data_IF_387193848777
#
_entry.id   IF_387193848777
#
_cell.length_a   1.000
_cell.length_b   1.000
_cell.length_c   1.000
_cell.angle_alpha   90.00
_cell.angle_beta   90.00
_cell.angle_gamma   90.00
#
_symmetry.space_group_name_H-M   'P 1'
#
loop_
_entity.id
_entity.type
_entity.pdbx_description
1 polymer ?
#
# COMPACT_ATOMS: atom_id res chain seq x y z
N UNK A 1 -13.80 7.68 20.54
CA UNK A 1 -12.20 7.39 20.35
C UNK A 1 -12.30 6.81 18.69
N UNK A 2 -12.06 7.12 17.80
CA UNK A 2 -11.95 7.05 16.49
C UNK A 2 -10.58 5.79 16.25
N UNK A 3 -11.29 4.85 15.96
CA UNK A 3 -10.16 3.74 15.73
C UNK A 3 -8.87 4.08 15.01
N UNK A 4 -7.81 3.89 14.88
CA UNK A 4 -6.54 4.61 13.78
C UNK A 4 -6.67 3.53 12.81
N UNK A 5 -6.47 4.27 11.39
CA UNK A 5 -6.96 3.97 10.38
C UNK A 5 -5.59 3.59 9.66
N UNK A 6 -5.62 1.94 9.90
CA UNK A 6 -4.25 1.16 8.83
C UNK A 6 -3.97 1.50 7.59
N UNK A 7 -2.92 1.92 6.98
CA UNK A 7 -2.13 1.94 5.92
C UNK A 7 -0.56 1.09 5.67
N UNK A 8 -1.25 0.27 4.74
CA UNK A 8 0.44 -0.48 3.86
C UNK A 8 0.55 0.75 3.02
N UNK A 9 2.42 1.31 3.39
CA UNK A 9 2.51 1.74 2.82
C UNK A 9 3.67 1.37 1.70
N UNK A 10 4.34 0.94 0.70
CA UNK A 10 5.39 0.01 -0.28
C UNK A 10 6.15 1.07 -0.71
N UNK A 11 6.94 1.24 0.00
CA UNK A 11 8.11 1.90 -0.33
C UNK A 11 9.52 1.22 -1.11
N UNK A 12 10.50 1.88 -1.37
CA UNK A 12 11.66 1.31 -1.33
C UNK A 12 12.94 2.08 -1.17
N UNK A 13 14.25 1.50 -1.24
CA UNK A 13 15.47 2.28 -0.36
C UNK A 13 15.78 3.44 -0.89
N UNK A 14 16.14 3.53 -2.06
CA UNK A 14 16.05 5.07 -2.83
C UNK A 14 14.58 5.80 -2.93
N UNK A 15 13.88 6.67 -2.43
CA UNK A 15 12.76 7.02 -2.83
C UNK A 15 12.35 8.39 -1.90
N UNK A 16 12.85 9.52 -2.56
CA UNK A 16 12.38 10.98 -1.85
C UNK A 16 11.33 11.15 -1.63
N UNK A 17 10.03 10.77 -2.48
CA UNK A 17 8.19 11.04 -2.14
C UNK A 17 8.21 10.39 -1.29
N UNK A 18 8.85 8.89 -1.05
CA UNK A 18 7.97 8.01 0.57
C UNK A 18 8.72 9.06 1.31
N UNK A 19 9.87 9.47 1.62
CA UNK A 19 10.11 10.44 2.73
C UNK A 19 9.51 11.23 2.92
N UNK A 20 9.08 12.38 2.04
CA UNK A 20 8.02 13.39 2.30
C UNK A 20 6.79 12.68 2.47
N UNK A 21 6.00 11.89 1.74
CA UNK A 21 5.27 11.23 2.39
C UNK A 21 4.61 11.04 3.82
N UNK A 22 5.70 10.10 4.08
CA UNK A 22 5.64 9.88 5.68
C UNK A 22 5.61 11.08 6.40
N UNK A 23 6.63 11.84 6.50
CA UNK A 23 6.50 12.94 6.91
C UNK A 23 5.19 13.98 6.91
N UNK A 24 4.92 14.17 5.78
CA UNK A 24 3.66 14.44 5.58
C UNK A 24 2.51 14.12 6.30
N UNK A 25 2.12 12.50 6.46
CA UNK A 25 1.27 12.11 6.70
C UNK A 25 1.12 12.17 8.45
N UNK A 26 2.69 12.08 8.86
CA UNK A 26 2.90 12.07 10.48
C UNK A 26 2.34 13.62 11.29
N UNK A 27 2.18 14.88 10.45
CA UNK A 27 0.94 15.81 10.77
C UNK A 27 -0.22 16.07 10.68
N UNK A 28 -0.68 15.08 9.96
CA UNK A 28 -2.47 14.92 9.89
C UNK A 28 -3.15 14.84 11.01
N UNK A 29 -4.30 15.69 11.28
CA UNK A 29 -4.99 15.84 12.23
C UNK A 29 -5.70 14.40 12.66
N UNK A 30 -5.47 13.13 12.34
CA UNK A 30 -6.36 11.78 12.14
C UNK A 30 -5.35 10.91 12.76
N UNK A 31 -5.69 9.92 13.40
CA UNK A 31 -5.21 8.91 13.98
C UNK A 31 -4.68 7.58 13.23
N UNK A 32 -3.53 7.75 11.92
CA UNK A 32 -3.29 7.08 11.21
C UNK A 32 -1.83 5.74 12.07
N UNK A 33 -2.29 4.22 11.28
CA UNK A 33 -1.22 3.60 11.38
C UNK A 33 -0.62 3.31 10.45
N UNK A 34 0.37 3.76 10.52
CA UNK A 34 1.36 3.65 8.74
C UNK A 34 2.69 2.28 8.53
N UNK A 35 2.21 0.83 8.30
CA UNK A 35 3.36 0.16 8.02
C UNK A 35 4.18 -0.02 6.66
N UNK A 36 5.06 0.25 7.02
CA UNK A 36 6.02 0.81 5.95
C UNK A 36 6.80 -0.98 5.60
N UNK A 37 6.55 -0.68 4.32
CA UNK A 37 6.78 -1.98 3.58
C UNK A 37 7.80 -1.53 2.52
N UNK A 38 9.33 -2.27 2.74
CA UNK A 38 10.19 -1.50 1.79
C UNK A 38 10.03 -2.93 0.50
N UNK A 39 9.94 -2.91 -0.65
CA UNK A 39 9.84 -3.70 -1.62
C UNK A 39 10.83 -4.75 -1.92
N UNK A 40 11.94 -3.59 -1.97
CA UNK A 40 13.50 -4.12 -2.34
C UNK A 40 13.82 -4.94 -1.12
N UNK A 41 13.75 -5.03 0.39
CA UNK A 41 14.40 -5.19 1.54
C UNK A 41 13.62 -6.01 2.38
N UNK A 42 11.94 -6.06 2.27
CA UNK A 42 11.11 -6.54 3.38
C UNK A 42 10.94 -8.24 2.83
N UNK A 43 11.18 -9.37 3.58
CA UNK A 43 11.07 -10.50 3.45
C UNK A 43 9.09 -11.20 3.74
N UNK A 44 8.56 -10.25 3.88
CA UNK A 44 6.82 -10.20 4.07
C UNK A 44 6.69 -10.88 2.82
N UNK A 45 5.80 -11.89 3.11
CA UNK A 45 4.95 -12.49 1.78
C UNK A 45 3.58 -12.37 1.93
N UNK A 46 2.93 -12.04 1.15
CA UNK A 46 1.35 -11.30 0.47
C UNK A 46 0.62 -12.45 0.21
N UNK A 47 -0.18 -12.95 0.92
CA UNK A 47 -0.95 -14.29 0.44
C UNK A 47 -2.12 -13.18 -0.67
N UNK A 48 -2.87 -13.01 -1.92
CA UNK A 48 -3.76 -12.90 -2.78
C UNK A 48 -4.22 -13.96 -3.47
N UNK A 49 -5.60 -13.74 -3.28
CA UNK A 49 -6.10 -14.54 -4.53
C UNK A 49 -6.61 -14.29 -5.92
N UNK A 50 -5.85 -15.02 -6.59
CA UNK A 50 -5.76 -14.51 -7.99
C UNK A 50 -6.66 -15.65 -9.06
N UNK A 51 -7.36 -14.58 -10.07
CA UNK A 51 -8.09 -15.21 -11.30
C UNK A 51 -6.65 -16.43 -11.80
N UNK A 52 -6.85 -17.63 -11.79
CA UNK A 52 -6.52 -18.24 -12.94
C UNK A 52 -7.02 -18.50 -14.55
N UNK A 53 -6.81 -17.73 -15.67
CA UNK A 53 -7.99 -17.30 -16.67
C UNK A 53 -7.52 -18.62 -17.42
N UNK A 54 -6.05 -19.25 -17.18
CA UNK A 54 -6.21 -19.91 -18.23
C UNK A 54 -6.59 -21.73 -17.63
N UNK A 55 -7.68 -21.89 -16.48
CA UNK A 55 -8.56 -22.80 -15.94
C UNK A 55 -9.32 -22.44 -15.28
N UNK A 56 -10.20 -20.61 -15.40
CA UNK A 56 -11.39 -20.15 -14.25
C UNK A 56 -11.42 -21.03 -12.93
N UNK A 57 -10.28 -20.90 -12.54
CA UNK A 57 -10.24 -21.00 -10.89
C UNK A 57 -9.60 -20.25 -9.88
N UNK A 58 -9.92 -19.85 -9.16
CA UNK A 58 -9.78 -18.99 -8.05
C UNK A 58 -8.61 -19.93 -7.67
N UNK A 59 -6.84 -19.26 -7.50
CA UNK A 59 -5.92 -19.94 -6.09
C UNK A 59 -4.87 -18.91 -5.49
N UNK A 60 -5.12 -18.96 -4.35
CA UNK A 60 -4.56 -18.23 -3.30
C UNK A 60 -2.42 -18.73 -3.80
N UNK A 61 -1.99 -17.14 -4.16
CA UNK A 61 -0.63 -17.33 -4.16
C UNK A 61 0.03 -16.77 -3.55
N UNK A 62 1.40 -16.62 -3.30
CA UNK A 62 2.05 -15.85 -2.56
C UNK A 62 2.43 -14.99 -3.17
N UNK A 63 3.31 -13.98 -2.97
CA UNK A 63 3.55 -12.58 -3.52
C UNK A 63 5.02 -12.08 -2.79
N UNK A 64 5.92 -11.93 -3.22
CA UNK A 64 6.70 -10.67 -2.08
C UNK A 64 6.50 -9.35 -2.28
N UNK A 65 6.56 -8.57 -2.00
CA UNK A 65 6.63 -7.13 -1.52
C UNK A 65 6.46 -6.64 -2.98
N UNK A 66 7.13 -6.85 -3.78
CA UNK A 66 7.45 -6.21 -4.99
C UNK A 66 6.63 -6.50 -5.98
N UNK A 67 6.41 -8.22 -6.23
CA UNK A 67 5.45 -8.72 -6.81
C UNK A 67 3.94 -8.53 -7.06
N UNK A 68 3.33 -8.37 -5.41
CA UNK A 68 2.50 -7.62 -4.39
C UNK A 68 2.02 -6.60 -4.92
N UNK A 69 3.22 -5.14 -4.96
CA UNK A 69 2.67 -3.86 -5.49
C UNK A 69 2.36 -4.41 -7.32
N UNK A 70 2.82 -5.17 -8.01
CA UNK A 70 2.89 -5.25 -9.27
C UNK A 70 1.41 -5.92 -9.96
N UNK A 71 1.30 -6.85 -9.05
CA UNK A 71 0.34 -8.07 -10.08
C UNK A 71 -1.26 -7.87 -9.07
N UNK A 72 -0.84 -7.58 -7.84
CA UNK A 72 -1.97 -7.78 -7.05
C UNK A 72 -2.95 -6.18 -6.58
N UNK A 73 -1.40 -5.15 -6.49
CA UNK A 73 -2.03 -3.79 -6.83
C UNK A 73 -2.26 -2.82 -7.98
N UNK A 74 -1.65 -3.86 -8.55
CA UNK A 74 -1.53 -3.14 -10.34
C UNK A 74 -0.67 -1.30 -10.45
N UNK A 75 0.32 -1.27 -9.42
CA UNK A 75 1.47 -0.46 -9.15
C UNK A 75 2.69 -0.32 -9.72
N UNK A 76 2.94 0.40 -10.51
CA UNK A 76 4.49 0.43 -11.04
C UNK A 76 5.35 1.60 -10.18
N UNK A 77 4.79 2.39 -9.35
CA UNK A 77 5.23 3.40 -8.41
C UNK A 77 5.46 3.85 -6.91
N UNK A 78 6.69 3.98 -6.38
CA UNK A 78 6.60 3.85 -5.39
C UNK A 78 6.36 5.63 -4.36
N UNK A 79 5.78 6.13 -3.72
CA UNK A 79 4.60 5.15 -2.85
C UNK A 79 3.88 4.95 -3.02
N UNK A 80 3.44 3.09 -2.69
CA UNK A 80 1.94 3.08 -2.74
C UNK A 80 1.12 2.63 -1.72
N UNK A 81 0.07 2.96 -1.20
CA UNK A 81 -0.74 2.59 -0.18
C UNK A 81 -2.00 2.15 -0.39
N UNK A 82 -2.31 1.20 0.19
CA UNK A 82 -3.21 0.05 0.72
C UNK A 82 -3.64 -0.18 1.72
N UNK A 83 -5.18 0.97 1.94
CA UNK A 83 -5.79 1.21 3.09
C UNK A 83 -6.67 0.02 3.24
N UNK A 84 -7.08 0.01 5.28
CA UNK A 84 -7.83 -1.45 5.25
C UNK A 84 -9.29 -1.32 4.66
N UNK A 85 -9.52 -0.13 3.93
CA UNK A 85 -10.72 -0.33 3.05
C UNK A 85 -10.83 -1.04 1.93
N UNK A 86 -9.36 -1.07 1.95
CA UNK A 86 -9.75 -2.23 0.14
C UNK A 86 -9.33 -0.82 -0.73
N UNK A 87 -9.21 0.31 -0.41
CA UNK A 87 -8.46 1.50 -1.46
C UNK A 87 -7.16 1.79 -1.74
N UNK A 88 -6.50 1.43 -2.83
CA UNK A 88 -5.57 1.71 -3.22
C UNK A 88 -5.75 2.77 -4.18
N UNK A 89 -3.91 3.84 -3.04
CA UNK A 89 -3.90 5.02 -3.77
C UNK A 89 -2.22 4.88 -4.20
N UNK A 90 -1.85 5.07 -5.94
CA UNK A 90 -0.75 5.05 -6.27
C UNK A 90 0.11 5.95 -6.84
N UNK A 91 1.27 6.22 -6.08
CA UNK A 91 1.85 7.53 -5.84
C UNK A 91 1.29 8.60 -4.75
N UNK A 92 2.11 9.62 -4.59
CA UNK A 92 1.63 10.39 -3.60
C UNK A 92 0.67 11.31 -3.97
N UNK A 93 -0.09 11.81 -3.59
CA UNK A 93 -1.28 11.87 -4.19
C UNK A 93 -2.28 12.15 -2.68
N UNK A 94 -2.30 13.54 -2.46
CA UNK A 94 -2.78 14.04 -0.71
C UNK A 94 -4.16 14.28 -0.98
N UNK A 95 -4.30 14.30 -2.34
CA UNK A 95 -6.33 14.93 -2.17
C UNK A 95 -6.89 13.36 -2.30
N UNK A 96 -6.11 12.27 -2.55
CA UNK A 96 -6.88 10.72 -3.04
C UNK A 96 -6.84 10.57 -0.93
N UNK A 97 -5.35 10.34 -0.52
CA UNK A 97 -5.13 10.35 0.65
C UNK A 97 -6.32 10.96 1.80
N UNK A 98 -5.98 12.11 1.70
CA UNK A 98 -6.85 13.37 3.10
C UNK A 98 -8.30 12.85 2.06
N UNK A 99 -9.31 12.37 1.28
CA UNK A 99 -10.56 11.88 0.85
C UNK A 99 -10.59 10.72 1.79
N UNK A 100 -9.90 10.01 1.55
CA UNK A 100 -9.61 8.42 2.30
C UNK A 100 -9.86 8.11 3.83
N UNK A 101 -9.01 9.47 4.27
CA UNK A 101 -8.73 9.50 5.70
C UNK A 101 -10.16 10.50 5.85
N UNK A 102 -11.22 11.18 5.63
CA UNK A 102 -12.09 11.70 6.02
C UNK A 102 -12.10 13.36 6.07
N UNK A 103 -10.75 14.35 5.63
CA UNK A 103 -10.48 14.85 5.58
C UNK A 103 -10.88 16.10 4.69
#
# INVERSE_FOLDING_TARGET
MTKPIKVKMFTKTVCPTCKIAKHQLSFLPVDVDIEEINIETSDEIFTATVIDTDFGGHKSKDFNAQDYLTDVLESMSTPTFEFESGRIVRGFEMGEIAEELGL
#
